data_IF_265627032138
#
_entry.id   IF_265627032138
#
_cell.length_a   1.000
_cell.length_b   1.000
_cell.length_c   1.000
_cell.angle_alpha   90.00
_cell.angle_beta   90.00
_cell.angle_gamma   90.00
#
_symmetry.space_group_name_H-M   'P 1'
#
loop_
_entity.id
_entity.type
_entity.pdbx_description
1 polymer ?
#
# COMPACT_ATOMS: atom_id res chain seq x y z
N UNK A 1 -0.74 -6.85 3.11
CA UNK A 1 -0.54 -5.31 2.55
C UNK A 1 1.05 -4.78 2.14
N UNK A 2 1.03 -4.49 0.89
CA UNK A 2 2.41 -4.01 0.16
C UNK A 2 2.24 -2.43 0.53
N UNK A 3 3.75 -2.32 0.89
CA UNK A 3 3.84 -0.61 0.74
C UNK A 3 5.27 -0.49 -0.06
N UNK A 4 5.44 0.11 -1.04
CA UNK A 4 5.96 0.99 -1.90
C UNK A 4 6.77 2.22 -1.51
N UNK A 5 7.59 2.41 -1.35
CA UNK A 5 8.99 3.70 -1.23
C UNK A 5 9.47 3.78 -2.09
N UNK A 6 9.83 5.31 -1.89
CA UNK A 6 10.79 5.88 -3.28
C UNK A 6 12.10 5.66 -2.79
N UNK A 7 13.05 5.07 -3.38
CA UNK A 7 14.41 5.22 -3.16
C UNK A 7 15.12 6.47 -2.91
N UNK A 8 14.69 7.43 -3.88
CA UNK A 8 15.31 8.41 -4.60
C UNK A 8 14.93 9.76 -3.25
N UNK A 9 13.95 9.24 -2.36
CA UNK A 9 13.83 10.09 -1.30
C UNK A 9 14.55 9.82 -0.53
N UNK A 10 15.52 11.27 0.57
CA UNK A 10 16.31 11.01 1.39
C UNK A 10 15.56 11.35 2.60
N UNK A 11 14.55 10.69 3.02
CA UNK A 11 13.88 10.88 4.28
C UNK A 11 14.90 10.84 5.42
N UNK A 12 14.59 11.49 6.33
CA UNK A 12 14.74 10.57 7.65
C UNK A 12 14.08 9.26 8.30
N UNK A 13 14.19 8.20 8.80
CA UNK A 13 13.85 7.42 9.42
C UNK A 13 12.39 7.56 9.83
N UNK A 14 12.48 8.79 10.72
CA UNK A 14 11.38 9.61 11.55
C UNK A 14 10.37 9.68 10.39
N UNK A 15 10.39 10.59 9.39
CA UNK A 15 9.58 11.58 8.54
C UNK A 15 9.17 9.75 7.32
N UNK A 16 9.91 9.33 7.30
CA UNK A 16 9.52 7.76 6.46
C UNK A 16 8.45 7.36 7.19
N UNK A 17 8.70 6.85 8.67
CA UNK A 17 7.77 5.95 9.09
C UNK A 17 6.66 7.10 9.30
N UNK A 18 6.88 8.09 9.60
CA UNK A 18 5.20 8.81 9.56
C UNK A 18 4.54 8.94 7.91
N UNK A 19 5.24 8.92 6.71
CA UNK A 19 4.64 8.96 6.01
C UNK A 19 3.86 7.27 5.61
N UNK A 20 5.09 6.22 5.39
CA UNK A 20 3.98 5.10 5.59
C UNK A 20 2.98 4.73 6.19
N UNK A 21 2.97 5.41 7.88
CA UNK A 21 1.83 5.22 8.52
C UNK A 21 0.77 5.83 8.12
N UNK A 22 0.79 7.01 7.65
CA UNK A 22 -0.05 8.01 6.95
C UNK A 22 -0.94 6.78 5.60
N UNK A 23 0.10 6.31 5.04
CA UNK A 23 -0.19 5.60 3.50
C UNK A 23 -1.14 4.31 4.11
N UNK A 24 -0.39 3.83 5.17
CA UNK A 24 -1.64 2.39 5.86
C UNK A 24 -2.60 3.09 6.02
N UNK A 25 -3.03 4.11 7.01
CA UNK A 25 -4.23 4.20 7.84
C UNK A 25 -5.26 4.71 6.24
N UNK A 26 -4.77 5.51 5.22
CA UNK A 26 -5.96 6.20 4.14
C UNK A 26 -6.01 4.87 3.72
N UNK A 27 -5.01 3.80 2.89
CA UNK A 27 -5.18 2.52 2.25
C UNK A 27 -6.25 1.75 2.95
N UNK A 28 -6.06 1.25 4.43
CA UNK A 28 -7.48 0.72 5.29
C UNK A 28 -8.45 1.40 5.26
N UNK A 29 -8.74 2.57 5.21
CA UNK A 29 -9.79 3.36 5.10
C UNK A 29 -10.45 3.28 3.84
N UNK A 30 -9.73 3.25 2.99
CA UNK A 30 -10.36 2.60 2.04
C UNK A 30 -10.88 1.98 1.51
N UNK A 31 -10.23 0.52 2.14
CA UNK A 31 -10.45 -0.90 2.36
C UNK A 31 -11.36 -1.18 3.05
N UNK A 32 -11.52 -0.64 4.08
CA UNK A 32 -13.03 -0.44 5.00
C UNK A 32 -13.92 -0.53 4.01
N UNK A 33 -14.05 0.74 3.42
CA UNK A 33 -15.68 1.22 2.87
C UNK A 33 -15.27 0.36 1.15
N UNK A 34 -14.56 -0.26 0.45
CA UNK A 34 -14.67 -0.94 -0.34
C UNK A 34 -14.19 -2.58 -0.39
N UNK A 35 -13.70 -2.67 0.59
CA UNK A 35 -13.81 -4.54 0.80
C UNK A 35 -13.56 -4.62 2.32
N UNK A 36 -14.83 -4.78 2.86
CA UNK A 36 -14.70 -4.62 4.41
C UNK A 36 -14.44 -6.01 5.25
N UNK A 37 -15.30 -7.04 4.45
CA UNK A 37 -14.74 -8.51 4.69
C UNK A 37 -12.77 -8.71 4.29
N UNK A 38 -12.35 -8.65 3.38
CA UNK A 38 -10.79 -8.92 2.80
C UNK A 38 -10.44 -8.40 3.98
N UNK A 39 -10.90 -6.55 4.32
CA UNK A 39 -9.74 -6.13 5.30
C UNK A 39 -10.03 -6.57 6.66
N UNK A 40 -11.38 -7.28 7.40
CA UNK A 40 -11.08 -8.49 8.50
C UNK A 40 -10.27 -9.46 8.68
N UNK A 41 -10.46 -10.13 7.56
CA UNK A 41 -9.43 -11.01 6.96
C UNK A 41 -8.18 -11.14 7.32
N UNK A 42 -8.00 -9.96 6.80
CA UNK A 42 -6.26 -9.58 6.67
C UNK A 42 -6.07 -9.11 8.07
N UNK A 43 -6.54 -8.17 8.80
CA UNK A 43 -6.88 -7.82 10.60
C UNK A 43 -6.07 -9.74 11.35
N UNK A 44 -7.46 -10.76 10.39
CA UNK A 44 -7.04 -11.57 11.81
C UNK A 44 -6.10 -12.81 11.32
N UNK A 45 -5.75 -12.48 10.38
CA UNK A 45 -4.38 -12.94 9.70
C UNK A 45 -2.84 -12.57 9.77
N UNK A 46 -2.98 -11.70 10.85
CA UNK A 46 -1.61 -10.81 11.64
C UNK A 46 -1.63 -9.69 10.84
N UNK A 47 -2.22 -9.10 10.14
CA UNK A 47 -2.43 -7.88 9.41
C UNK A 47 -0.23 -7.74 8.85
N UNK A 48 -0.22 -8.40 8.04
CA UNK A 48 1.46 -9.05 7.43
C UNK A 48 1.39 -7.58 6.29
N UNK A 49 2.80 -7.19 6.91
CA UNK A 49 3.03 -5.85 5.54
C UNK A 49 4.76 -6.20 4.84
N UNK A 50 4.41 -6.04 3.40
CA UNK A 50 5.89 -6.12 2.77
C UNK A 50 6.37 -4.62 2.62
N UNK A 51 7.51 -4.57 2.71
CA UNK A 51 7.83 -3.09 2.28
C UNK A 51 9.12 -3.05 1.10
N UNK A 52 8.61 -2.71 0.01
CA UNK A 52 9.71 -2.77 -0.96
C UNK A 52 9.68 -1.54 -1.84
N UNK A 53 10.70 -1.29 -2.39
CA UNK A 53 11.38 0.36 -2.91
C UNK A 53 11.28 0.60 -4.23
N UNK A 54 10.85 1.58 -5.14
CA UNK A 54 11.04 1.77 -6.10
C UNK A 54 12.31 2.94 -6.72
N UNK A 55 12.43 2.85 -7.68
CA UNK A 55 13.37 3.73 -8.01
C UNK A 55 13.35 5.14 -8.22
N UNK A 56 11.79 5.83 -8.49
CA UNK A 56 11.73 6.98 -8.40
C UNK A 56 9.98 7.22 -8.62
N UNK A 57 9.42 8.25 -8.65
CA UNK A 57 8.47 9.05 -8.88
C UNK A 57 7.72 8.26 -10.42
N UNK A 58 8.10 8.20 -11.71
CA UNK A 58 7.29 7.65 -12.52
C UNK A 58 7.58 6.49 -12.53
N UNK A 59 8.64 5.82 -11.80
CA UNK A 59 8.25 4.13 -11.31
C UNK A 59 6.86 3.76 -10.97
N UNK A 60 7.23 4.60 -9.74
CA UNK A 60 5.78 4.67 -8.61
C UNK A 60 4.46 4.78 -9.21
N UNK A 61 4.54 5.63 -10.54
CA UNK A 61 3.57 6.09 -10.84
C UNK A 61 2.76 4.70 -12.00
N UNK A 62 3.90 4.35 -12.41
CA UNK A 62 3.59 3.05 -13.15
C UNK A 62 2.83 2.08 -12.52
N UNK A 63 3.74 1.94 -11.44
CA UNK A 63 3.03 0.46 -10.68
C UNK A 63 1.83 1.00 -10.13
N UNK A 64 1.25 2.14 -9.83
CA UNK A 64 0.01 2.44 -9.30
C UNK A 64 -1.20 2.39 -10.01
N UNK A 65 -0.76 3.16 -11.52
CA UNK A 65 -1.30 2.54 -12.36
C UNK A 65 -1.81 1.54 -13.06
N UNK A 66 -0.66 0.19 -12.81
CA UNK A 66 -0.93 -0.88 -13.08
C UNK A 66 -1.68 -2.00 -11.88
N UNK A 67 -1.23 -1.17 -11.21
CA UNK A 67 -2.50 -2.12 -9.74
C UNK A 67 -3.76 -1.49 -9.73
N UNK A 68 -4.14 -0.43 -9.94
CA UNK A 68 -5.07 -0.02 -9.74
C UNK A 68 -6.30 0.23 -11.00
N UNK A 69 -5.55 -0.33 -12.02
CA UNK A 69 -6.61 -1.06 -13.43
C UNK A 69 -6.71 -2.44 -13.35
N UNK A 70 -6.27 -3.00 -12.71
CA UNK A 70 -6.53 -4.29 -12.15
C UNK A 70 -8.04 -4.25 -10.80
N UNK A 71 -8.20 -3.73 -11.05
CA UNK A 71 -9.34 -3.33 -9.42
C UNK A 71 -9.04 -3.43 -8.21
N UNK A 72 -7.77 -3.49 -7.97
CA UNK A 72 -6.48 -3.82 -6.52
C UNK A 72 -6.93 -2.54 -6.00
N UNK A 73 -7.36 -2.35 -4.01
CA UNK A 73 -7.39 -1.27 -3.77
C UNK A 73 -6.26 -0.83 -3.34
N UNK A 74 -5.51 0.34 -3.38
CA UNK A 74 -4.65 0.72 -3.47
C UNK A 74 -5.05 2.57 -3.00
N UNK A 75 -3.80 3.39 -2.54
CA UNK A 75 -3.55 4.91 -2.16
C UNK A 75 -2.36 5.35 -2.66
N UNK A 76 -2.26 6.32 -3.30
CA UNK A 76 -1.09 6.89 -3.20
C UNK A 76 -0.65 8.11 -2.37
N UNK A 77 0.16 7.96 -1.60
CA UNK A 77 0.44 9.40 -0.98
C UNK A 77 1.56 10.11 -1.63
N UNK A 78 2.18 11.34 -2.04
CA UNK A 78 2.80 12.05 -2.49
C UNK A 78 4.21 11.76 -2.55
N UNK A 79 4.82 11.22 -1.35
CA UNK A 79 6.03 10.89 -1.20
C UNK A 79 6.04 9.32 -0.96
N UNK A 80 4.86 8.18 -0.83
CA UNK A 80 5.11 6.73 -0.42
C UNK A 80 3.66 6.71 -1.39
N UNK A 81 3.91 5.07 -1.89
CA UNK A 81 2.54 4.80 -2.47
C UNK A 81 2.35 2.94 -1.49
N UNK A 82 1.15 3.00 -1.45
CA UNK A 82 0.71 1.82 -0.17
C UNK A 82 0.01 0.92 -1.47
N UNK A 83 0.61 -0.27 -1.58
CA UNK A 83 -0.66 -1.02 -2.38
C UNK A 83 -1.05 -2.05 -1.22
N UNK A 84 -2.66 -1.99 -1.43
CA UNK A 84 -3.51 -3.28 -0.53
C UNK A 84 -3.69 -4.34 -1.52
N UNK A 85 -3.19 -5.48 -1.54
CA UNK A 85 -3.22 -6.56 -2.49
C UNK A 85 -4.75 -6.90 -1.19
N UNK A 86 -5.17 -8.03 -2.18
CA UNK A 86 -6.12 -9.09 -1.45
C UNK A 86 -5.37 -10.00 -1.11
N UNK A 87 -5.47 -10.84 0.46
CA UNK A 87 -4.72 -11.89 0.44
C UNK A 87 -5.49 -13.04 0.22
N UNK A 88 -4.71 -13.08 -0.66
CA UNK A 88 -5.46 -14.11 -1.36
C UNK A 88 -6.59 -15.27 -2.00
N UNK A 89 -6.04 -14.79 -2.16
CA UNK A 89 -6.64 -15.15 -2.32
C UNK A 89 -7.02 -16.98 -2.97
N UNK A 90 -6.90 -17.23 -2.40
CA UNK A 90 -6.57 -17.90 -3.04
C UNK A 90 -7.17 -18.67 -2.52
N UNK A 91 -7.49 -17.74 -1.82
CA UNK A 91 -8.09 -18.54 -1.70
C UNK A 91 -8.09 -18.06 -1.85
N UNK A 92 -8.09 -17.85 -2.48
CA UNK A 92 -8.65 -18.02 -3.02
C UNK A 92 -8.66 -18.32 -2.98
#
# INVERSE_FOLDING_TARGET
MVIVTRKDLQLSKGKLAAQVGHAVMECALKADRVIPKTLDRYRKEGARKIVVAVKDADEMKRLYGAISSVGIVCHLVKDACLLYTSPSPRDS
#
